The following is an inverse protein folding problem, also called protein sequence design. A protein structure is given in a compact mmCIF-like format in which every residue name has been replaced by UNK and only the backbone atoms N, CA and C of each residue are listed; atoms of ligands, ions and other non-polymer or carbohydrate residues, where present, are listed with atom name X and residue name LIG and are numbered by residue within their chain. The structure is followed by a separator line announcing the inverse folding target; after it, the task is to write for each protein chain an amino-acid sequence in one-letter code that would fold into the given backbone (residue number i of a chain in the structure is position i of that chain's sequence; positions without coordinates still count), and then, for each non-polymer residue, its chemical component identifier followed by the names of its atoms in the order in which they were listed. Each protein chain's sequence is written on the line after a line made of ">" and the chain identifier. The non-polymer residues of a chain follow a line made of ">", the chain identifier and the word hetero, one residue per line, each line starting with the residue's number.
data_IF_697270819970
#
_entry.id   IF_697270819970
#
_cell.length_a   1.000
_cell.length_b   1.000
_cell.length_c   1.000
_cell.angle_alpha   90.00
_cell.angle_beta   90.00
_cell.angle_gamma   90.00
#
_symmetry.space_group_name_H-M   'P 1'
#
loop_
_entity.id
_entity.type
_entity.pdbx_description
1 polymer ?
#
# COMPACT_ATOMS: atom_id res chain seq x y z
N UNK A 1 2.71 -14.47 7.80
CA UNK A 1 1.80 -14.24 7.50
C UNK A 1 1.64 -14.25 5.94
N UNK A 2 0.51 -14.29 5.61
CA UNK A 2 0.09 -14.32 3.56
C UNK A 2 -0.30 -12.38 3.64
N UNK A 3 0.55 -11.90 3.11
CA UNK A 3 0.27 -10.26 3.26
C UNK A 3 1.03 -10.09 1.65
N UNK A 4 0.60 -10.51 0.56
CA UNK A 4 0.93 -10.05 -0.96
C UNK A 4 1.14 -8.42 -0.78
N UNK A 5 2.14 -8.06 -1.09
CA UNK A 5 2.23 -6.94 -1.62
C UNK A 5 2.16 -7.00 -3.47
N UNK A 6 1.45 -5.95 -3.72
CA UNK A 6 1.21 -5.95 -5.51
C UNK A 6 2.31 -4.82 -5.74
N UNK A 7 2.27 -4.35 -6.76
CA UNK A 7 3.30 -3.44 -7.32
C UNK A 7 2.41 -3.09 -8.37
N UNK A 8 2.37 -1.75 -9.08
CA UNK A 8 1.55 -1.24 -9.60
C UNK A 8 2.07 -0.42 -11.21
N UNK A 9 1.83 -0.71 -12.84
CA UNK A 9 2.12 -0.26 -13.85
C UNK A 9 0.94 0.86 -13.81
N UNK A 10 -0.09 0.86 -13.08
CA UNK A 10 -1.14 1.84 -12.85
C UNK A 10 -1.10 2.05 -11.67
N UNK A 11 -1.18 3.37 -11.10
CA UNK A 11 -0.64 3.23 -10.04
C UNK A 11 -2.09 3.66 -9.19
N UNK A 12 -2.67 2.87 -8.03
CA UNK A 12 -4.15 2.31 -7.73
C UNK A 12 -4.65 4.09 -6.80
N UNK A 13 -3.32 4.94 -6.34
CA UNK A 13 -3.45 5.97 -5.87
C UNK A 13 -2.97 7.21 -6.07
N UNK A 14 -2.96 8.08 -6.71
CA UNK A 14 -2.64 9.42 -6.92
C UNK A 14 -2.73 10.45 -6.39
N UNK A 15 -1.64 11.35 -5.63
CA UNK A 15 -1.89 12.61 -5.12
C UNK A 15 -1.74 13.67 -6.02
N UNK A 16 -2.02 14.89 -6.59
CA UNK A 16 -2.10 15.70 -7.36
C UNK A 16 -2.10 17.04 -6.88
N UNK A 17 -0.82 18.31 -7.33
CA UNK A 17 -1.02 19.41 -7.31
C UNK A 17 -0.49 19.46 -8.31
N UNK A 18 -1.35 21.12 -8.79
CA UNK A 18 -0.60 22.39 -9.72
C UNK A 18 -0.24 23.55 -8.86
N UNK A 19 0.58 24.36 -9.48
CA UNK A 19 1.17 25.84 -9.52
C UNK A 19 0.57 26.76 -10.79
N UNK A 20 0.27 27.85 -10.53
CA UNK A 20 0.22 28.94 -11.60
C UNK A 20 1.46 28.55 -12.74
N UNK A 21 1.48 28.93 -13.89
CA UNK A 21 2.33 29.48 -14.89
C UNK A 21 3.43 30.36 -14.47
N UNK A 22 2.73 31.34 -14.31
CA UNK A 22 3.71 32.62 -13.92
C UNK A 22 4.09 32.20 -12.60
N UNK A 23 4.17 31.38 -11.58
CA UNK A 23 4.35 30.68 -10.70
C UNK A 23 5.94 31.57 -10.24
N UNK A 24 6.38 32.79 -9.39
CA UNK A 24 8.36 32.34 -9.12
C UNK A 24 8.70 31.56 -8.76
N UNK A 25 10.02 31.49 -9.58
CA UNK A 25 10.88 30.20 -9.00
C UNK A 25 11.69 29.96 -8.07
N UNK A 26 11.94 31.28 -7.14
CA UNK A 26 12.05 31.63 -6.44
C UNK A 26 10.95 30.43 -4.84
N UNK A 27 9.76 30.64 -5.03
CA UNK A 27 9.05 30.34 -4.42
C UNK A 27 8.59 28.63 -5.00
N UNK A 28 8.70 27.92 -5.72
CA UNK A 28 8.90 27.23 -6.40
C UNK A 28 10.40 25.77 -6.16
N UNK A 29 11.16 26.73 -5.99
CA UNK A 29 12.51 26.22 -5.14
C UNK A 29 12.63 26.13 -3.30
N UNK A 30 12.06 27.14 -2.83
CA UNK A 30 11.73 26.82 -1.58
C UNK A 30 10.57 26.06 -1.37
N UNK A 31 9.02 26.03 -1.88
CA UNK A 31 8.50 24.77 -2.00
C UNK A 31 9.19 23.22 -2.09
N UNK A 32 10.02 22.76 -3.32
CA UNK A 32 10.65 22.09 -3.87
C UNK A 32 11.46 21.77 -2.39
N UNK A 33 11.86 22.32 -1.82
CA UNK A 33 13.34 21.97 -1.00
C UNK A 33 12.03 21.34 0.38
N UNK A 34 11.31 22.16 0.83
CA UNK A 34 10.07 21.84 1.48
C UNK A 34 10.05 20.40 1.39
N UNK A 35 9.30 20.16 0.15
CA UNK A 35 8.75 18.60 0.23
C UNK A 35 9.66 17.56 -0.02
N UNK A 36 11.45 17.89 0.13
CA UNK A 36 12.48 16.86 -0.21
C UNK A 36 12.52 16.47 1.35
N UNK A 37 12.82 17.52 2.30
CA UNK A 37 12.70 17.84 3.33
C UNK A 37 11.70 17.14 4.29
N UNK A 38 10.57 17.08 4.10
CA UNK A 38 9.56 16.18 4.20
C UNK A 38 9.77 15.10 4.24
N UNK A 39 10.03 14.06 2.80
CA UNK A 39 9.81 13.27 2.68
C UNK A 39 11.58 12.76 3.24
N UNK A 40 12.78 13.06 2.91
CA UNK A 40 13.42 12.91 4.09
C UNK A 40 13.69 12.52 5.67
N UNK A 41 12.77 13.61 6.33
CA UNK A 41 12.55 13.34 7.06
C UNK A 41 11.53 12.39 7.75
N UNK A 42 10.75 12.02 7.19
CA UNK A 42 9.68 10.69 7.30
C UNK A 42 10.03 9.50 6.60
N UNK A 43 11.64 9.29 6.35
CA UNK A 43 11.91 8.30 5.00
C UNK A 43 10.75 8.07 3.98
N UNK A 44 9.89 8.15 3.69
CA UNK A 44 9.09 8.02 2.54
C UNK A 44 9.89 8.49 1.34
N UNK A 45 10.66 9.43 1.13
CA UNK A 45 10.70 9.90 0.08
C UNK A 45 12.41 10.41 -0.20
N UNK A 46 13.66 9.92 0.33
CA UNK A 46 14.69 10.45 0.05
C UNK A 46 15.29 10.14 -1.63
N UNK A 47 15.78 11.36 -2.18
CA UNK A 47 16.83 10.54 -3.36
C UNK A 47 18.19 10.41 -3.51
N UNK A 48 18.40 9.19 -3.70
CA UNK A 48 19.31 8.66 -3.72
C UNK A 48 20.34 9.24 -5.10
N UNK A 49 19.48 8.68 -6.13
CA UNK A 49 20.18 9.02 -7.41
C UNK A 49 19.92 9.91 -8.60
N UNK A 50 20.05 10.46 -9.32
CA UNK A 50 19.77 10.93 -10.37
C UNK A 50 20.73 11.09 -11.67
N UNK A 51 20.94 9.92 -12.15
CA UNK A 51 21.92 9.56 -12.95
C UNK A 51 21.91 10.79 -14.58
N UNK A 52 21.13 11.46 -14.72
CA UNK A 52 20.53 12.47 -16.04
C UNK A 52 21.65 13.83 -15.69
N UNK A 53 21.68 13.95 -14.31
CA UNK A 53 22.25 15.25 -14.05
C UNK A 53 23.64 14.86 -13.26
N UNK A 54 24.20 13.63 -13.05
CA UNK A 54 25.19 13.02 -12.43
C UNK A 54 25.15 13.76 -11.07
N UNK A 55 24.39 13.35 -10.56
CA UNK A 55 24.02 13.19 -8.62
C UNK A 55 24.01 12.13 -8.39
N UNK A 56 24.61 12.48 -7.34
CA UNK A 56 24.92 10.56 -5.85
C UNK A 56 24.59 11.30 -4.49
N UNK A 57 23.51 11.40 -3.67
CA UNK A 57 23.08 11.46 -2.17
C UNK A 57 25.15 11.55 -1.42
N UNK A 58 25.23 10.51 -1.41
CA UNK A 58 26.49 10.40 -0.78
C UNK A 58 27.75 10.75 -0.69
N UNK A 59 27.38 11.58 -1.75
CA UNK A 59 28.92 12.53 -2.68
C UNK A 59 28.54 13.73 -2.67
N UNK A 60 27.24 14.07 -3.04
CA UNK A 60 26.88 15.56 -3.38
C UNK A 60 25.84 16.40 -2.46
N UNK A 61 25.53 15.31 -1.14
CA UNK A 61 24.71 16.04 -0.10
C UNK A 61 23.52 16.22 -0.68
N UNK A 62 22.90 16.95 0.34
CA UNK A 62 21.15 17.31 -0.07
C UNK A 62 20.89 17.75 -1.45
N UNK A 63 19.72 17.18 -2.46
CA UNK A 63 19.70 17.52 -3.63
C UNK A 63 19.67 18.80 -3.98
N UNK A 64 18.25 19.81 -3.26
CA UNK A 64 18.39 20.63 -3.46
C UNK A 64 19.44 21.93 -3.39
N UNK A 65 20.11 21.43 -2.18
CA UNK A 65 21.60 22.36 -2.18
C UNK A 65 22.69 21.96 -3.27
N UNK A 66 22.52 20.89 -4.08
CA UNK A 66 23.22 20.27 -4.77
C UNK A 66 23.00 21.18 -6.14
N UNK A 67 21.62 21.52 -6.56
CA UNK A 67 21.26 22.22 -7.45
C UNK A 67 20.88 23.53 -7.60
N UNK A 68 21.27 24.55 -6.04
CA UNK A 68 21.54 25.68 -6.15
C UNK A 68 23.09 25.96 -6.45
N UNK A 69 23.87 25.07 -6.06
CA UNK A 69 25.47 25.15 -6.96
C UNK A 69 24.98 24.73 -7.81
N UNK A 70 24.55 24.04 -8.58
CA UNK A 70 24.54 23.82 -10.24
C UNK A 70 23.88 23.91 -11.20
N UNK A 71 22.79 25.10 -10.97
CA UNK A 71 21.36 25.60 -11.70
C UNK A 71 21.99 24.54 -13.35
N UNK A 72 22.68 24.77 -13.72
CA UNK A 72 22.90 24.47 -15.07
C UNK A 72 22.59 22.69 -15.38
N UNK A 73 23.01 21.83 -14.26
CA UNK A 73 22.60 20.38 -14.81
C UNK A 73 21.02 20.38 -15.05
N UNK A 74 20.49 20.56 -14.59
CA UNK A 74 18.81 19.95 -14.85
C UNK A 74 18.32 20.48 -16.05
N UNK A 75 18.56 21.96 -16.52
CA UNK A 75 18.30 21.99 -18.22
C UNK A 75 18.98 21.45 -19.14
N UNK A 76 20.27 21.00 -18.98
CA UNK A 76 21.43 20.27 -19.65
C UNK A 76 20.63 19.28 -19.88
N UNK A 77 20.27 18.07 -18.48
CA UNK A 77 19.87 16.49 -18.43
C UNK A 77 18.22 16.52 -19.66
N UNK A 78 17.55 17.65 -19.15
CA UNK A 78 16.16 17.93 -19.97
C UNK A 78 16.50 18.91 -20.71
N UNK A 79 16.17 19.13 -22.40
CA UNK A 79 16.69 20.16 -22.87
C UNK A 79 14.97 20.64 -23.75
N UNK A 80 13.98 20.18 -22.57
CA UNK A 80 12.91 20.79 -23.24
C UNK A 80 12.68 22.39 -22.52
N UNK A 81 11.48 22.82 -23.45
CA UNK A 81 11.60 24.64 -23.49
C UNK A 81 11.27 24.92 -21.72
N UNK A 82 10.37 24.08 -21.13
CA UNK A 82 9.50 23.95 -19.88
C UNK A 82 10.32 23.23 -18.62
N UNK A 83 11.71 23.10 -18.68
CA UNK A 83 12.24 22.94 -17.37
C UNK A 83 12.45 23.74 -16.33
N UNK A 84 11.75 23.48 -15.04
CA UNK A 84 11.87 24.41 -13.83
C UNK A 84 13.18 24.63 -13.68
N UNK A 85 13.96 25.24 -13.41
CA UNK A 85 15.45 25.33 -13.00
C UNK A 85 15.04 25.08 -11.49
N UNK A 86 16.18 23.64 -11.12
CA UNK A 86 16.56 23.45 -9.70
C UNK A 86 15.23 22.89 -8.62
N UNK A 87 14.10 22.36 -9.49
CA UNK A 87 13.28 21.40 -9.36
C UNK A 87 12.86 20.15 -10.21
N UNK A 88 13.17 18.83 -9.21
CA UNK A 88 13.46 17.92 -9.45
C UNK A 88 12.01 16.91 -10.13
N UNK A 89 10.66 17.72 -10.07
CA UNK A 89 9.64 17.01 -9.97
C UNK A 89 9.52 17.14 -11.67
N UNK A 90 10.51 17.10 -12.20
CA UNK A 90 9.81 17.29 -13.74
C UNK A 90 10.02 15.55 -14.89
N UNK A 91 8.94 15.57 -15.81
CA UNK A 91 8.40 15.13 -16.36
C UNK A 91 9.38 14.27 -17.05
N UNK A 92 9.91 13.16 -17.17
CA UNK A 92 11.23 12.23 -17.66
C UNK A 92 12.29 12.18 -17.52
N UNK A 93 12.15 12.77 -16.17
CA UNK A 93 13.56 12.26 -14.70
C UNK A 93 13.45 11.10 -14.29
N UNK A 94 14.55 10.22 -14.51
CA UNK A 94 14.45 9.09 -13.48
C UNK A 94 15.09 9.76 -12.37
N UNK A 95 14.30 9.70 -10.75
CA UNK A 95 14.68 9.85 -10.04
C UNK A 95 14.49 8.77 -8.99
N UNK A 96 16.17 8.00 -8.43
CA UNK A 96 16.01 7.18 -7.63
C UNK A 96 15.70 7.58 -5.88
N UNK A 97 14.81 7.18 -5.66
CA UNK A 97 14.67 7.50 -3.94
C UNK A 97 14.28 6.26 -3.20
N UNK A 98 15.01 6.49 -2.08
CA UNK A 98 14.67 5.57 -1.45
C UNK A 98 13.41 5.62 -0.09
N UNK A 99 13.02 4.70 0.13
CA UNK A 99 11.54 4.76 1.14
C UNK A 99 12.08 3.63 2.49
N UNK A 100 11.43 3.74 3.29
CA UNK A 100 12.24 2.96 4.60
C UNK A 100 10.74 2.28 4.45
N UNK A 101 10.59 0.72 4.43
CA UNK A 101 9.77 -0.09 3.83
C UNK A 101 9.72 -1.14 5.50
N UNK A 102 8.79 -1.41 6.38
CA UNK A 102 9.00 -2.73 6.95
C UNK A 102 8.57 -3.57 6.70
N UNK A 103 8.56 -4.86 6.80
CA UNK A 103 8.42 -6.50 6.04
C UNK A 103 8.66 -7.69 7.42
N UNK A 104 7.72 -8.64 7.26
CA UNK A 104 7.65 -10.24 7.83
C UNK A 104 8.97 -10.29 7.09
N UNK A 105 9.81 -11.24 8.26
CA UNK A 105 11.28 -11.67 8.08
C UNK A 105 10.52 -13.26 7.67
N UNK A 106 11.18 -14.43 8.00
CA UNK A 106 11.14 -15.71 7.96
C UNK A 106 10.82 -16.21 8.98
N UNK A 107 10.90 -15.15 9.95
CA UNK A 107 10.55 -15.48 11.67
C UNK A 107 9.26 -15.16 12.01
N UNK A 108 8.96 -14.28 10.90
CA UNK A 108 7.51 -13.66 11.30
C UNK A 108 7.40 -12.31 11.97
N UNK A 109 8.87 -11.72 12.31
CA UNK A 109 9.65 -10.40 12.43
C UNK A 109 9.26 -9.34 11.92
N UNK A 110 9.17 -7.76 12.69
CA UNK A 110 8.56 -7.17 11.36
C UNK A 110 10.36 -6.75 11.32
N UNK A 111 10.93 -6.16 9.89
CA UNK A 111 11.98 -5.47 10.00
C UNK A 111 12.14 -4.78 9.02
N UNK A 112 12.70 -3.25 8.98
CA UNK A 112 12.51 -2.27 8.48
C UNK A 112 14.27 -2.13 7.54
N UNK A 113 13.80 -1.44 6.01
CA UNK A 113 14.95 -1.33 5.06
C UNK A 113 14.92 -0.37 4.15
N UNK A 114 15.79 0.75 3.92
CA UNK A 114 15.73 1.56 2.97
C UNK A 114 15.72 0.87 1.47
N UNK A 115 14.66 0.51 0.74
CA UNK A 115 14.19 0.19 -0.19
C UNK A 115 14.52 1.49 -1.35
N UNK A 116 14.75 1.58 -2.80
CA UNK A 116 14.79 2.48 -3.68
C UNK A 116 13.64 1.59 -4.49
N UNK A 117 13.63 -0.08 -4.72
CA UNK A 117 12.39 -0.78 -5.19
C UNK A 117 11.88 -2.06 -4.53
N UNK A 118 10.99 -2.36 -5.31
CA UNK A 118 10.20 -3.93 -4.36
C UNK A 118 11.31 -4.86 -4.25
N UNK A 119 12.01 -4.91 -5.69
CA UNK A 119 12.79 -6.15 -5.68
C UNK A 119 13.83 -6.37 -4.30
N UNK A 120 14.18 -5.40 -3.51
CA UNK A 120 15.04 -5.05 -2.70
C UNK A 120 14.34 -6.51 -1.57
N UNK A 121 12.97 -6.05 -1.96
CA UNK A 121 11.96 -7.14 -0.75
C UNK A 121 11.26 -8.75 -1.31
N UNK A 122 11.80 -8.86 -2.28
CA UNK A 122 11.16 -10.27 -3.21
C UNK A 122 11.78 -11.62 -2.70
N UNK A 123 12.39 -11.06 -1.81
CA UNK A 123 13.23 -12.85 -0.80
C UNK A 123 12.28 -12.99 0.62
N UNK A 124 11.31 -11.54 0.80
CA UNK A 124 10.26 -11.85 1.90
C UNK A 124 9.37 -12.43 1.49
N UNK A 125 9.05 -13.39 2.83
CA UNK A 125 7.67 -14.26 2.28
C UNK A 125 6.20 -13.53 2.08
N UNK A 126 6.19 -12.34 2.45
CA UNK A 126 5.16 -11.15 1.97
C UNK A 126 5.03 -11.33 0.81
N UNK A 127 6.24 -11.25 0.59
CA UNK A 127 6.18 -10.11 -1.12
C UNK A 127 5.73 -11.20 -1.97
N UNK A 128 4.77 -11.13 -3.03
CA UNK A 128 4.07 -11.94 -3.60
C UNK A 128 4.09 -11.28 -5.21
N UNK A 129 5.23 -10.78 -6.07
CA UNK A 129 5.72 -10.11 -7.21
C UNK A 129 4.22 -10.69 -7.90
N UNK A 130 3.56 -9.64 -8.83
CA UNK A 130 3.25 -10.59 -10.01
C UNK A 130 4.61 -10.29 -10.92
N UNK A 131 5.10 -11.46 -11.31
CA UNK A 131 6.36 -12.10 -11.86
C UNK A 131 6.99 -10.75 -12.66
N UNK A 132 8.08 -9.95 -12.81
CA UNK A 132 8.16 -8.66 -13.60
C UNK A 132 8.60 -7.47 -13.20
N UNK A 133 7.61 -7.09 -11.99
CA UNK A 133 7.29 -5.70 -11.94
C UNK A 133 8.10 -4.76 -10.54
N UNK A 134 8.59 -5.90 -9.87
CA UNK A 134 9.50 -5.38 -8.66
C UNK A 134 10.33 -3.93 -8.66
N UNK A 135 11.04 -3.95 -9.88
CA UNK A 135 11.67 -3.12 -10.13
C UNK A 135 11.27 -1.74 -9.98
N UNK A 136 9.98 -1.55 -9.60
CA UNK A 136 9.54 -0.70 -9.13
C UNK A 136 9.63 0.15 -7.81
N UNK A 137 9.86 1.63 -7.16
CA UNK A 137 9.75 2.26 -6.71
C UNK A 137 8.16 2.19 -5.78
N UNK A 138 8.28 1.74 -4.52
CA UNK A 138 7.54 1.52 -3.48
C UNK A 138 6.60 3.47 -3.83
N UNK A 139 6.94 3.95 -3.74
CA UNK A 139 6.32 5.55 -3.68
C UNK A 139 7.38 6.50 -4.91
N UNK A 140 6.53 7.10 -5.97
CA UNK A 140 7.14 8.26 -6.66
C UNK A 140 6.32 9.33 -6.59
N UNK A 141 7.41 10.13 -7.28
CA UNK A 141 7.24 11.80 -7.61
C UNK A 141 7.44 12.35 -8.86
N UNK A 142 6.31 12.53 -9.48
CA UNK A 142 6.83 13.23 -10.76
C UNK A 142 6.21 14.49 -11.07
N UNK A 143 6.59 15.04 -12.12
CA UNK A 143 6.05 16.02 -12.70
C UNK A 143 4.90 15.21 -13.62
N UNK A 144 3.58 16.39 -13.79
CA UNK A 144 2.40 15.76 -14.95
C UNK A 144 2.68 16.27 -15.85
N UNK A 145 2.70 16.11 -17.14
CA UNK A 145 2.35 16.44 -18.34
C UNK A 145 1.11 15.87 -19.03
N UNK A 146 0.03 16.72 -18.91
CA UNK A 146 -0.89 16.62 -20.20
C UNK A 146 -0.25 16.48 -21.38
N UNK A 147 -0.02 15.18 -21.92
CA UNK A 147 0.21 15.24 -23.54
C UNK A 147 -0.71 15.27 -24.47
N UNK A 148 -2.26 15.66 -24.09
CA UNK A 148 -2.93 15.33 -24.32
C UNK A 148 -3.52 16.17 -26.05
N UNK A 149 -2.48 17.49 -26.48
CA UNK A 149 -2.20 17.54 -27.78
C UNK A 149 -0.18 18.74 -27.81
N UNK A 150 -0.08 17.96 -29.22
CA UNK A 150 1.04 18.05 -29.74
C UNK A 150 1.44 20.17 -29.38
N UNK A 151 0.69 20.82 -28.60
CA UNK A 151 1.27 22.28 -28.01
C UNK A 151 1.86 22.15 -26.94
N UNK A 152 3.09 22.61 -27.41
CA UNK A 152 3.78 22.80 -26.40
C UNK A 152 3.80 24.29 -25.79
N UNK A 153 2.74 23.80 -24.38
CA UNK A 153 2.10 25.20 -23.81
C UNK A 153 2.43 25.48 -22.81
N UNK A 154 2.71 26.85 -22.18
CA UNK A 154 2.87 27.63 -20.98
C UNK A 154 1.81 27.01 -19.87
N UNK A 155 1.90 26.20 -19.49
CA UNK A 155 0.64 25.17 -18.77
C UNK A 155 1.44 25.59 -17.30
N UNK A 156 0.14 25.22 -16.32
CA UNK A 156 0.83 25.57 -14.96
C UNK A 156 1.42 24.12 -14.57
N UNK A 157 2.32 24.33 -13.80
CA UNK A 157 3.67 23.01 -13.39
C UNK A 157 2.57 22.07 -12.55
N UNK A 158 2.43 20.65 -13.59
CA UNK A 158 1.45 19.94 -12.07
C UNK A 158 2.57 18.80 -11.62
N UNK A 159 2.45 18.06 -11.04
CA UNK A 159 2.94 17.54 -10.08
C UNK A 159 1.66 16.05 -9.73
N UNK A 160 2.48 15.16 -9.09
CA UNK A 160 2.08 13.69 -8.53
C UNK A 160 2.62 13.01 -7.40
N UNK A 161 2.02 12.43 -6.64
CA UNK A 161 2.31 11.24 -6.01
C UNK A 161 1.74 10.21 -5.50
N UNK A 162 2.56 9.51 -6.31
CA UNK A 162 2.02 7.67 -6.77
C UNK A 162 2.18 6.64 -5.55
N UNK A 163 0.97 6.01 -5.78
CA UNK A 163 1.78 4.79 -4.62
C UNK A 163 1.62 3.57 -5.46
N UNK A 164 3.20 3.26 -5.84
CA UNK A 164 3.11 2.03 -6.95
C UNK A 164 3.08 0.65 -5.50
N UNK A 165 3.17 0.39 -4.66
CA UNK A 165 2.69 -0.64 -3.98
C UNK A 165 1.50 -0.17 -2.94
N UNK A 166 0.58 -1.78 -2.64
CA UNK A 166 -0.38 -1.77 -1.81
C UNK A 166 -0.03 -1.80 -0.25
N UNK A 167 1.32 -1.83 -0.09
CA UNK A 167 2.38 -1.85 0.73
C UNK A 167 1.40 -0.74 2.09
N UNK A 168 1.38 0.34 2.04
CA UNK A 168 0.50 1.42 2.68
C UNK A 168 -0.99 0.88 2.82
N UNK A 169 -1.11 0.37 2.58
CA UNK A 169 -2.96 0.01 2.25
C UNK A 169 -3.12 -1.13 3.77
N UNK A 170 -3.98 -0.66 4.38
CA UNK A 170 -4.67 -1.40 5.57
C UNK A 170 -5.27 -2.36 4.80
N UNK A 171 -6.01 -2.91 3.91
CA UNK A 171 -6.50 -3.60 2.83
C UNK A 171 -5.51 -4.47 1.70
N UNK A 172 -5.45 -5.26 1.09
CA UNK A 172 -4.18 -5.60 0.23
C UNK A 172 -5.33 -6.36 -0.49
N UNK A 173 -5.21 -6.63 -2.15
CA UNK A 173 -5.50 -7.46 -2.80
C UNK A 173 -5.18 -8.94 -2.54
N UNK A 174 -6.06 -9.74 -2.59
CA UNK A 174 -5.65 -11.45 -2.52
C UNK A 174 -5.24 -11.65 -3.67
N UNK A 175 -4.03 -12.56 -4.11
CA UNK A 175 -3.57 -13.24 -4.91
C UNK A 175 -4.24 -13.99 -5.61
N UNK A 176 -4.57 -14.04 -6.82
CA UNK A 176 -5.88 -14.98 -7.59
C UNK A 176 -5.70 -16.48 -7.20
N UNK A 177 -4.51 -16.63 -6.92
CA UNK A 177 -3.86 -18.08 -7.51
C UNK A 177 -4.11 -18.51 -5.52
N UNK A 178 -4.41 -17.88 -4.77
CA UNK A 178 -4.54 -18.10 -3.12
C UNK A 178 -6.17 -17.55 -2.75
N UNK A 179 -6.45 -16.69 -3.12
CA UNK A 179 -8.04 -16.33 -2.75
C UNK A 179 -8.88 -16.00 -3.93
N UNK A 180 -10.01 -15.92 -4.39
CA UNK A 180 -10.89 -14.97 -5.83
C UNK A 180 -10.15 -13.70 -5.53
N UNK A 181 -10.67 -13.53 -7.15
CA UNK A 181 -10.52 -12.05 -7.91
C UNK A 181 -10.96 -10.89 -6.72
N UNK A 182 -11.34 -10.94 -5.83
CA UNK A 182 -12.16 -9.54 -5.07
C UNK A 182 -11.78 -9.89 -3.50
N UNK A 183 -11.37 -10.62 -3.25
CA UNK A 183 -10.86 -11.01 -1.98
C UNK A 183 -9.59 -9.59 -1.41
N UNK A 184 -10.07 -9.27 -0.40
CA UNK A 184 -8.84 -8.36 0.31
C UNK A 184 -8.40 -9.36 1.73
N UNK A 185 -6.93 -9.24 1.85
CA UNK A 185 -6.01 -9.38 2.75
C UNK A 185 -5.50 -8.23 3.62
N UNK A 186 -6.16 -8.42 5.11
CA UNK A 186 -5.87 -7.42 6.09
C UNK A 186 -3.80 -7.12 6.23
N UNK A 187 -3.73 -6.01 5.75
CA UNK A 187 -2.14 -5.59 6.06
C UNK A 187 -1.86 -4.64 7.29
N UNK A 188 -3.09 -4.18 7.90
CA UNK A 188 -2.85 -3.63 8.97
C UNK A 188 -1.56 -3.09 10.03
N UNK A 189 -0.88 -4.79 10.29
CA UNK A 189 0.30 -4.67 10.83
C UNK A 189 1.52 -3.93 10.25
N UNK A 190 1.64 -4.25 9.08
CA UNK A 190 2.89 -3.56 8.16
C UNK A 190 2.02 -1.68 8.06
N UNK A 191 1.34 -2.02 7.60
CA UNK A 191 0.28 -0.13 7.09
C UNK A 191 0.86 0.75 8.36
N UNK A 192 0.84 -0.25 9.56
CA UNK A 192 0.86 0.55 10.66
C UNK A 192 2.64 1.41 10.84
N UNK A 193 3.40 0.71 10.02
CA UNK A 193 4.43 1.47 10.34
C UNK A 193 4.90 2.08 9.00
N UNK A 194 4.06 2.32 8.19
CA UNK A 194 4.85 2.83 6.71
C UNK A 194 3.78 4.24 6.67
N UNK A 195 2.38 3.88 6.73
CA UNK A 195 1.33 5.14 6.74
C UNK A 195 1.28 6.36 7.55
N UNK A 196 1.68 6.42 8.49
CA UNK A 196 1.61 7.56 9.46
C UNK A 196 2.39 8.47 8.87
N UNK A 197 3.82 7.87 8.74
CA UNK A 197 4.75 8.96 7.97
C UNK A 197 4.40 9.38 6.74
N UNK A 198 3.69 8.24 5.98
CA UNK A 198 3.28 8.85 4.44
C UNK A 198 2.31 9.97 4.49
N UNK A 199 1.06 9.96 5.47
CA UNK A 199 0.05 10.47 5.65
C UNK A 199 0.64 12.02 5.95
N UNK A 200 1.48 11.98 7.25
CA UNK A 200 2.31 12.85 7.84
C UNK A 200 3.13 14.11 6.50
N UNK A 201 4.09 13.39 5.35
CA UNK A 201 4.05 13.62 4.68
C UNK A 201 3.13 14.35 3.37
N UNK A 202 2.46 13.68 3.10
CA UNK A 202 1.23 13.93 2.57
C UNK A 202 0.70 15.19 2.83
N UNK A 203 0.55 15.80 4.20
CA UNK A 203 -0.04 17.13 4.82
C UNK A 203 0.76 18.37 4.97
N UNK A 204 1.86 17.69 4.74
CA UNK A 204 3.20 18.90 4.94
C UNK A 204 3.51 19.21 3.45
N UNK A 205 2.96 18.28 2.75
CA UNK A 205 3.71 18.50 0.71
C UNK A 205 2.08 19.13 0.87
N UNK A 206 0.64 19.27 0.82
CA UNK A 206 0.18 19.56 0.79
C UNK A 206 -0.40 21.20 1.45
N UNK A 207 0.22 21.13 2.25
CA UNK A 207 0.43 22.44 2.83
C UNK A 207 1.49 23.79 2.35
N UNK A 208 2.63 22.74 2.23
CA UNK A 208 3.99 23.18 1.73
C UNK A 208 3.30 24.53 0.07
N UNK A 209 2.40 23.07 -0.43
CA UNK A 209 1.66 23.63 -2.05
C UNK A 209 0.65 24.71 -1.48
N UNK A 210 0.30 25.01 -1.07
CA UNK A 210 -0.74 25.84 -0.60
C UNK A 210 0.10 27.22 -0.37
N UNK A 211 1.22 26.93 1.02
CA UNK A 211 1.48 28.46 0.71
C UNK A 211 2.46 28.66 -0.28
N UNK A 212 2.47 28.11 -0.81
CA UNK A 212 3.38 28.07 -2.12
C UNK A 212 2.54 28.93 -3.30
N UNK A 213 1.12 29.03 -3.10
CA UNK A 213 0.20 29.55 -3.94
C UNK A 213 -0.23 28.74 -4.59
N UNK A 214 0.17 27.18 -4.98
CA UNK A 214 -0.39 26.20 -5.51
C UNK A 214 -1.65 25.76 -5.15
N UNK A 215 -2.30 24.58 -5.43
CA UNK A 215 -3.51 24.00 -5.19
C UNK A 215 -3.02 22.77 -5.09
N UNK A 216 -3.51 22.12 -3.90
CA UNK A 216 -3.84 20.80 -3.93
C UNK A 216 -5.18 20.38 -4.63
N UNK A 217 -5.17 19.37 -5.17
CA UNK A 217 -6.21 18.44 -6.07
C UNK A 217 -6.57 17.64 -5.54
N UNK A 218 -6.43 16.73 -4.23
CA UNK A 218 -6.78 16.16 -3.79
C UNK A 218 -6.17 14.15 -4.63
N UNK A 219 -7.15 13.39 -4.21
CA UNK A 219 -6.31 12.04 -4.10
C UNK A 219 -7.46 11.97 -5.73
N UNK A 220 -6.41 11.08 -6.48
CA UNK A 220 -7.42 10.38 -7.75
C UNK A 220 -6.99 8.88 -7.76
N UNK A 221 -8.36 8.18 -7.24
CA UNK A 221 -8.18 6.87 -6.73
C UNK A 221 -8.87 5.67 -7.70
N UNK A 222 -8.19 4.53 -7.75
CA UNK A 222 -8.67 3.52 -8.79
C UNK A 222 -9.93 3.06 -7.55
N UNK A 223 -11.55 3.04 -8.21
CA UNK A 223 -12.16 2.83 -6.91
C UNK A 223 -12.46 1.53 -6.61
N UNK A 224 -12.17 0.74 -6.50
CA UNK A 224 -11.15 -0.89 -5.88
C UNK A 224 -10.57 -0.31 -3.86
N UNK A 225 -10.02 1.13 -4.59
CA UNK A 225 -9.46 1.45 -2.85
C UNK A 225 -9.79 2.76 -2.63
N UNK A 226 -11.03 2.93 -3.25
CA UNK A 226 -11.13 4.50 -3.04
C UNK A 226 -11.71 4.69 -1.66
N UNK A 227 -12.48 3.47 -0.57
CA UNK A 227 -12.50 3.24 0.82
C UNK A 227 -11.78 3.93 1.71
N UNK A 228 -10.19 3.75 1.49
CA UNK A 228 -9.19 3.39 2.71
C UNK A 228 -8.46 4.55 2.05
N UNK A 229 -8.99 5.49 1.45
CA UNK A 229 -7.91 6.79 0.74
C UNK A 229 -9.15 8.03 0.87
N UNK A 230 -8.23 8.92 1.64
CA UNK A 230 -8.68 10.42 1.37
C UNK A 230 -7.47 11.48 0.38
N UNK A 231 -7.59 12.87 0.65
CA UNK A 231 -7.58 13.77 -0.12
C UNK A 231 -5.86 14.24 0.30
N UNK A 232 -5.47 13.56 2.09
CA UNK A 232 -4.49 13.62 2.55
C UNK A 232 -3.35 12.54 3.06
N UNK A 233 -4.15 11.14 2.60
CA UNK A 233 -3.19 10.19 2.70
C UNK A 233 -4.23 8.88 3.03
N UNK A 234 -4.15 7.78 4.09
CA UNK A 234 -4.28 6.65 4.04
C UNK A 234 -4.96 6.37 5.78
N UNK A 235 -6.75 6.07 5.43
CA UNK A 235 -7.53 5.59 7.08
C UNK A 235 -7.29 4.10 7.12
N UNK A 236 -6.02 3.83 8.69
CA UNK A 236 -5.80 2.29 8.55
C UNK A 236 -6.75 1.99 9.23
N UNK A 237 -7.77 2.57 9.71
CA UNK A 237 -8.86 2.11 10.88
C UNK A 237 -10.24 1.93 9.99
N UNK A 238 -10.09 1.93 8.73
CA UNK A 238 -11.42 1.69 7.84
C UNK A 238 -11.94 0.26 7.91
N UNK A 239 -12.86 -0.27 8.11
CA UNK A 239 -13.81 -1.61 7.95
C UNK A 239 -13.67 -1.74 6.86
N UNK A 240 -13.32 -3.22 6.22
CA UNK A 240 -13.33 -3.25 4.66
C UNK A 240 -14.97 -3.60 4.31
N UNK A 241 -15.61 -2.45 3.03
CA UNK A 241 -16.67 -2.23 3.20
C UNK A 241 -17.33 -3.12 2.43
N UNK A 242 -17.13 -4.50 1.83
CA UNK A 242 -17.77 -5.55 1.64
C UNK A 242 -17.47 -6.57 3.06
N UNK A 243 -17.36 -6.95 3.95
CA UNK A 243 -16.98 -7.48 5.09
C UNK A 243 -17.86 -7.36 6.43
N UNK A 244 -18.98 -8.74 5.90
CA UNK A 244 -19.78 -8.79 7.25
C UNK A 244 -19.16 -9.15 8.43
N UNK A 245 -18.81 -9.34 9.74
CA UNK A 245 -18.15 -9.82 10.71
C UNK A 245 -19.28 -10.49 11.53
N UNK A 246 -19.50 -11.76 11.98
CA UNK A 246 -20.07 -12.33 13.05
C UNK A 246 -18.50 -12.33 14.15
N UNK A 247 -18.51 -12.00 15.18
CA UNK A 247 -17.73 -12.20 16.03
C UNK A 247 -18.21 -13.35 16.97
N UNK A 248 -17.46 -13.97 17.44
CA UNK A 248 -17.24 -15.32 18.02
C UNK A 248 -17.02 -14.83 19.49
N UNK A 249 -18.27 -15.27 20.34
CA UNK A 249 -18.64 -15.27 21.93
C UNK A 249 -16.76 -15.51 22.30
N UNK A 250 -16.02 -14.76 23.71
CA UNK A 250 -15.27 -15.20 24.25
C UNK A 250 -15.62 -16.61 24.33
N UNK A 251 -13.96 -17.43 24.70
CA UNK A 251 -14.04 -19.12 25.20
C UNK A 251 -14.55 -20.06 24.32
N UNK A 252 -15.21 -19.51 23.35
CA UNK A 252 -15.83 -20.81 21.94
C UNK A 252 -14.75 -21.57 21.26
N UNK A 253 -14.32 -22.99 21.89
CA UNK A 253 -13.66 -23.39 21.46
C UNK A 253 -13.98 -23.09 19.53
N UNK A 254 -12.76 -23.31 18.86
CA UNK A 254 -12.85 -22.95 17.19
C UNK A 254 -13.70 -23.76 16.26
N UNK A 255 -13.86 -24.98 16.26
CA UNK A 255 -15.24 -25.69 15.64
C UNK A 255 -16.14 -25.13 15.98
N UNK A 256 -16.58 -24.80 17.33
CA UNK A 256 -18.11 -24.57 17.51
C UNK A 256 -18.63 -23.18 17.24
N UNK A 257 -17.11 -22.38 17.09
CA UNK A 257 -17.04 -21.05 17.27
C UNK A 257 -17.24 -20.67 15.37
N UNK A 258 -17.06 -21.69 14.47
CA UNK A 258 -16.78 -21.46 13.20
C UNK A 258 -18.39 -21.84 12.94
N UNK A 259 -19.09 -23.23 13.38
CA UNK A 259 -20.13 -23.44 13.47
C UNK A 259 -21.54 -22.86 13.54
N UNK A 260 -21.51 -22.03 14.43
CA UNK A 260 -22.01 -20.75 15.27
C UNK A 260 -22.13 -19.69 14.20
N UNK A 261 -21.10 -19.60 14.11
CA UNK A 261 -21.16 -18.25 12.86
C UNK A 261 -21.53 -18.37 11.16
N UNK A 262 -21.27 -20.21 11.05
CA UNK A 262 -21.99 -20.62 9.66
C UNK A 262 -23.45 -20.23 9.96
N UNK A 263 -23.69 -20.96 10.70
CA UNK A 263 -25.47 -20.91 11.35
C UNK A 263 -26.34 -19.67 10.73
N UNK A 264 -25.07 -18.64 11.90
CA UNK A 264 -25.76 -16.90 11.61
C UNK A 264 -25.57 -16.56 10.46
N UNK A 265 -24.67 -16.92 9.22
CA UNK A 265 -24.20 -16.59 8.11
C UNK A 265 -26.10 -16.83 7.02
N UNK A 266 -25.92 -18.24 7.13
CA UNK A 266 -27.00 -18.88 6.34
C UNK A 266 -28.47 -18.51 7.23
N UNK A 267 -29.00 -18.00 8.47
CA UNK A 267 -30.09 -17.52 8.56
C UNK A 267 -29.96 -16.09 8.67
N UNK A 268 -28.55 -15.36 8.24
CA UNK A 268 -28.86 -14.04 7.87
C UNK A 268 -28.26 -13.17 6.61
N UNK A 269 -28.08 -14.00 5.02
CA UNK A 269 -27.63 -13.88 4.00
C UNK A 269 -27.36 -12.06 3.70
N UNK A 270 -25.91 -11.96 3.70
CA UNK A 270 -25.05 -10.90 3.48
C UNK A 270 -24.92 -10.15 2.28
N UNK A 271 -25.27 -10.72 1.36
CA UNK A 271 -25.25 -10.52 -0.33
C UNK A 271 -25.75 -9.13 -0.54
N UNK A 272 -24.71 -8.49 -1.72
CA UNK A 272 -23.52 -8.91 -1.90
C UNK A 272 -22.21 -8.97 -1.29
N UNK A 273 -22.19 -8.89 0.04
CA UNK A 273 -21.09 -8.57 1.08
C UNK A 273 -20.11 -9.74 1.30
N UNK A 274 -19.14 -9.74 1.90
CA UNK A 274 -18.81 -10.79 2.40
C UNK A 274 -18.57 -11.57 3.83
N UNK A 275 -19.78 -12.63 4.28
CA UNK A 275 -19.21 -13.18 5.52
C UNK A 275 -18.31 -13.00 6.12
N UNK A 276 -17.78 -13.00 7.18
CA UNK A 276 -16.45 -13.16 7.96
C UNK A 276 -16.91 -13.77 9.14
N UNK A 277 -16.11 -14.89 9.48
CA UNK A 277 -16.26 -15.43 10.69
C UNK A 277 -14.86 -15.19 11.49
N UNK A 278 -15.25 -14.34 13.01
CA UNK A 278 -14.12 -13.63 13.71
C UNK A 278 -14.21 -14.72 14.85
N UNK A 279 -13.16 -14.99 15.14
CA UNK A 279 -12.85 -15.49 16.32
C UNK A 279 -11.11 -15.38 17.03
N UNK A 280 -11.32 -15.22 18.56
CA UNK A 280 -10.03 -15.16 18.98
C UNK A 280 -10.44 -15.61 20.39
N UNK A 281 -9.15 -16.90 20.31
CA UNK A 281 -8.80 -18.16 21.28
C UNK A 281 -7.91 -17.63 22.34
N UNK A 282 -8.29 -18.38 23.51
CA UNK A 282 -8.25 -18.08 24.93
C UNK A 282 -6.49 -18.63 25.41
N UNK A 283 -5.82 -18.59 26.15
CA UNK A 283 -4.30 -18.77 26.37
C UNK A 283 -4.84 -20.30 26.71
N UNK A 284 -5.84 -20.90 26.67
CA UNK A 284 -5.87 -22.52 27.42
C UNK A 284 -6.83 -22.98 26.19
N UNK A 285 -6.78 -22.62 25.42
CA UNK A 285 -7.05 -23.16 24.03
C UNK A 285 -6.20 -24.11 23.07
N UNK A 286 -6.67 -25.52 23.27
CA UNK A 286 -5.91 -26.39 22.44
C UNK A 286 -4.73 -25.88 21.26
N UNK A 287 -5.53 -24.94 20.56
CA UNK A 287 -4.94 -24.39 18.88
C UNK A 287 -5.01 -22.70 19.22
N UNK A 288 -4.33 -22.79 20.72
CA UNK A 288 -3.99 -20.98 20.69
C UNK A 288 -2.19 -21.03 20.24
N UNK A 289 -1.78 -22.36 20.07
CA UNK A 289 -0.31 -21.73 19.15
C UNK A 289 -0.15 -22.44 17.87
N UNK A 290 -1.69 -22.71 17.24
CA UNK A 290 -1.35 -23.24 16.27
C UNK A 290 -1.37 -22.56 15.24
N UNK A 291 -0.47 -23.28 14.32
CA UNK A 291 -0.31 -22.34 12.56
C UNK A 291 -1.47 -22.36 11.92
N UNK A 292 -1.63 -21.63 10.56
CA UNK A 292 -2.61 -21.70 9.77
C UNK A 292 -2.50 -23.10 9.26
N UNK A 293 -1.64 -23.88 8.85
CA UNK A 293 -2.08 -25.49 8.68
C UNK A 293 -2.67 -26.05 9.35
N UNK A 294 -2.67 -26.11 10.48
CA UNK A 294 -2.78 -26.53 12.14
C UNK A 294 -4.81 -26.40 11.79
N UNK A 295 -4.87 -24.90 12.11
CA UNK A 295 -6.16 -24.36 12.23
C UNK A 295 -7.09 -24.62 11.11
N UNK A 296 -6.17 -25.13 9.68
CA UNK A 296 -7.35 -25.39 8.46
C UNK A 296 -6.88 -26.98 8.59
N UNK A 297 -6.49 -27.88 8.78
CA UNK A 297 -6.61 -29.04 9.22
C UNK A 297 -7.75 -29.73 10.21
N UNK A 298 -7.53 -28.93 11.25
CA UNK A 298 -8.17 -29.03 12.45
C UNK A 298 -9.89 -28.87 12.37
N UNK A 299 -10.16 -27.70 10.87
CA UNK A 299 -11.90 -27.15 10.79
C UNK A 299 -11.83 -28.21 9.47
N UNK A 300 -11.02 -28.72 8.83
CA UNK A 300 -11.42 -29.35 7.82
C UNK A 300 -11.98 -30.96 8.44
N UNK A 301 -10.93 -31.30 9.13
CA UNK A 301 -11.51 -33.06 9.56
C UNK A 301 -12.85 -32.51 10.63
N UNK A 302 -13.26 -31.94 10.97
CA UNK A 302 -14.40 -31.54 11.55
C UNK A 302 -15.72 -31.47 11.16
N UNK A 303 -16.58 -33.03 11.69
CA UNK A 303 -17.35 -33.29 11.15
C UNK A 303 -18.78 -32.66 10.89
N UNK A 304 -18.80 -31.88 12.47
CA UNK A 304 -19.88 -30.93 12.25
C UNK A 304 -20.18 -29.91 11.24
N UNK A 305 -18.62 -29.72 10.40
CA UNK A 305 -18.74 -28.88 9.16
C UNK A 305 -18.73 -29.16 8.38
N UNK A 306 -18.99 -30.73 8.03
CA UNK A 306 -19.05 -31.60 6.90
C UNK A 306 -20.49 -31.41 6.28
N UNK A 307 -21.48 -30.28 6.53
CA UNK A 307 -22.72 -30.45 5.47
C UNK A 307 -22.59 -29.25 5.09
N UNK A 308 -21.24 -28.20 5.37
CA UNK A 308 -21.07 -26.82 4.61
C UNK A 308 -20.49 -27.07 3.21
N UNK A 309 -21.12 -26.65 2.68
CA UNK A 309 -20.92 -25.88 1.09
C UNK A 309 -20.03 -24.94 0.55
N UNK A 310 -18.35 -26.07 1.25
CA UNK A 310 -17.50 -24.23 1.20
C UNK A 310 -17.10 -23.74 -0.42
N UNK A 311 -17.55 -24.28 -1.51
CA UNK A 311 -17.67 -24.26 -2.73
C UNK A 311 -18.61 -23.15 -3.16
N UNK A 312 -19.62 -23.44 -2.47
CA UNK A 312 -20.69 -22.26 -2.71
C UNK A 312 -20.29 -20.88 -2.95
N UNK A 313 -20.73 -19.80 -3.72
CA UNK A 313 -20.17 -18.30 -4.12
C UNK A 313 -21.15 -17.72 -3.32
N UNK A 314 -21.96 -17.91 -2.03
CA UNK A 314 -22.71 -17.86 -1.36
C UNK A 314 -22.20 -18.67 0.31
N UNK A 315 -21.12 -18.83 0.14
CA UNK A 315 -20.92 -19.65 1.56
C UNK A 315 -19.94 -18.11 1.82
N UNK A 316 -19.17 -18.08 3.39
CA UNK A 316 -18.72 -17.09 4.34
C UNK A 316 -17.41 -17.41 3.67
N UNK A 317 -17.15 -16.17 3.04
CA UNK A 317 -15.86 -16.11 2.48
C UNK A 317 -14.02 -16.42 3.44
N UNK A 318 -14.11 -16.30 4.72
CA UNK A 318 -12.93 -16.36 5.33
C UNK A 318 -13.20 -16.38 6.52
N UNK A 319 -12.56 -17.45 6.89
CA UNK A 319 -12.28 -17.30 9.05
C UNK A 319 -11.12 -16.82 9.00
N UNK A 320 -11.34 -15.86 10.13
CA UNK A 320 -10.28 -14.92 10.89
C UNK A 320 -10.34 -15.70 12.10
N UNK A 321 -8.76 -16.18 12.64
CA UNK A 321 -8.55 -17.15 13.68
C UNK A 321 -7.46 -15.89 14.78
N UNK A 322 -7.49 -15.23 15.90
CA UNK A 322 -6.40 -14.72 16.16
C UNK A 322 -6.30 -15.48 17.80
N UNK A 323 -4.70 -15.60 17.44
CA UNK A 323 -4.24 -16.79 18.56
C UNK A 323 -2.98 -16.07 19.09
N UNK A 324 -1.76 -16.90 19.99
CA UNK A 324 -0.68 -16.58 20.48
C UNK A 324 0.23 -16.57 19.33
N UNK A 325 0.23 -17.42 17.94
CA UNK A 325 0.70 -17.38 16.82
C UNK A 325 0.48 -15.96 16.18
N UNK A 326 -0.48 -15.40 16.33
CA UNK A 326 -1.28 -14.22 15.54
C UNK A 326 -2.27 -14.37 14.43
N UNK A 327 -2.36 -13.98 13.85
CA UNK A 327 -3.87 -13.27 13.11
C UNK A 327 -3.87 -14.41 11.72
N UNK A 328 -4.64 -15.45 11.75
CA UNK A 328 -4.88 -16.61 10.92
C UNK A 328 -6.26 -16.28 9.78
N UNK A 329 -5.87 -16.15 8.58
CA UNK A 329 -7.02 -15.65 7.53
C UNK A 329 -7.44 -17.29 6.82
N UNK A 330 -8.53 -18.02 7.26
CA UNK A 330 -8.64 -18.98 6.42
C UNK A 330 -9.59 -19.23 5.51
N UNK A 331 -9.16 -18.63 4.31
CA UNK A 331 -10.35 -18.26 2.98
C UNK A 331 -11.17 -19.97 2.63
N UNK A 332 -12.39 -19.86 2.31
CA UNK A 332 -13.20 -20.93 1.38
C UNK A 332 -12.73 -22.10 0.83
N UNK A 333 -11.87 -21.30 0.04
CA UNK A 333 -10.93 -22.30 -0.72
C UNK A 333 -10.16 -22.92 -0.44
N UNK A 334 -9.51 -22.60 0.41
CA UNK A 334 -8.35 -23.68 1.43
C UNK A 334 -8.75 -24.31 2.26
N UNK A 335 -10.23 -23.93 2.79
CA UNK A 335 -10.95 -25.22 3.18
C UNK A 335 -11.35 -26.00 2.56
N UNK A 336 -12.45 -25.62 1.65
CA UNK A 336 -12.72 -26.68 0.91
C UNK A 336 -11.56 -27.86 -0.37
N UNK A 337 -10.57 -27.35 -0.40
CA UNK A 337 -9.29 -28.34 -0.63
C UNK A 337 -8.77 -29.21 0.00
N UNK A 338 -8.76 -28.76 1.53
CA UNK A 338 -8.22 -29.28 2.58
C UNK A 338 -9.40 -30.12 2.98
N UNK A 339 -10.70 -30.35 2.65
CA UNK A 339 -11.53 -30.96 2.99
C UNK A 339 -11.68 -32.30 1.83
N UNK A 340 -10.70 -31.99 0.93
CA UNK A 340 -11.24 -33.28 -0.39
C UNK A 340 -9.68 -34.31 -0.76
N UNK A 341 -8.85 -33.84 0.44
CA UNK A 341 -7.32 -34.79 1.19
C UNK A 341 -7.88 -35.81 1.77
#
# INVERSE_FOLDING_TARGET
>A
MLNPWEVYDDPPVLWAWEFPADQPLDVLRAWHREVLTSGARHRVFEVRTIPAIDYLRERDGFIADFLGRHPERLPRALPYPFVVPEVIFNDGLDVEASTLLAFDDTDGQVREVDATSMSQLAGAPSVHPRRGRTALAPLTLSGRRDFAEDQVSEGPMQGEIALRSSIWLPWTLAPVHVFRADDYLPNHRLAARHTPRLNQFLSEVAAATVAAGGRWLGAEVHPAFAFEIHDHGVDLEVPHPFDVYWDAPAAMGVVAAVRAGLDWFTAHPVRPRHGVVRLALGTEDALADATADQLLSALAAAPELGAYDWSSPEAVTKIQVTNRAGVHLLGRYLLHEARRR
#
